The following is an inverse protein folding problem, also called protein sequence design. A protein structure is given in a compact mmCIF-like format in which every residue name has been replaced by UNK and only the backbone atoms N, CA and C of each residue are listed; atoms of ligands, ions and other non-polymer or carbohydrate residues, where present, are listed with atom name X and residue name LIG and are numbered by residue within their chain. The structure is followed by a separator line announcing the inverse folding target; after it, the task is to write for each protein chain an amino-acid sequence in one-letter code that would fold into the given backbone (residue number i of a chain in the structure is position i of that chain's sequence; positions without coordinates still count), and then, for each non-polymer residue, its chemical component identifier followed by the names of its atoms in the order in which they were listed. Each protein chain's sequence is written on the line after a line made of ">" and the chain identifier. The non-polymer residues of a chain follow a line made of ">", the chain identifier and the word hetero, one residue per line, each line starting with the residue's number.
data_IF_002136899481
#
_entry.id   IF_002136899481
#
_cell.length_a   1.000
_cell.length_b   1.000
_cell.length_c   1.000
_cell.angle_alpha   90.00
_cell.angle_beta   90.00
_cell.angle_gamma   90.00
#
_symmetry.space_group_name_H-M   'P 1'
#
loop_
_entity.id
_entity.type
_entity.pdbx_description
1 polymer ?
#
# COMPACT_ATOMS: atom_id res chain seq x y z
N UNK A 1 -21.48 31.70 7.79
CA UNK A 1 -20.90 30.65 8.90
C UNK A 1 -21.69 29.46 8.70
N UNK A 2 -22.84 29.65 9.14
CA UNK A 2 -23.29 28.32 9.29
C UNK A 2 -24.18 27.58 7.48
N UNK A 3 -24.10 28.24 6.69
CA UNK A 3 -24.23 27.71 5.01
C UNK A 3 -22.94 27.14 4.91
N UNK A 4 -21.83 27.55 4.92
CA UNK A 4 -20.43 27.34 4.84
C UNK A 4 -20.12 26.02 5.38
N UNK A 5 -20.89 25.83 6.80
CA UNK A 5 -20.87 24.48 7.39
C UNK A 5 -21.33 23.63 6.97
N UNK A 6 -22.77 23.46 6.67
CA UNK A 6 -23.66 22.76 5.71
C UNK A 6 -23.10 22.15 4.70
N UNK A 7 -22.74 23.30 3.56
CA UNK A 7 -21.95 22.78 1.95
C UNK A 7 -20.88 21.99 1.93
N UNK A 8 -19.82 21.71 3.01
CA UNK A 8 -18.59 21.68 3.63
C UNK A 8 -19.06 20.03 4.02
N UNK A 9 -19.81 20.26 4.48
CA UNK A 9 -20.24 18.85 5.18
C UNK A 9 -20.53 17.62 4.82
N UNK A 10 -22.00 18.37 3.44
CA UNK A 10 -22.48 17.52 2.09
C UNK A 10 -21.66 16.91 1.51
N UNK A 11 -20.36 18.28 0.92
CA UNK A 11 -18.79 17.54 0.18
C UNK A 11 -18.48 16.50 0.86
N UNK A 12 -17.99 16.57 2.42
CA UNK A 12 -17.49 15.53 2.94
C UNK A 12 -18.17 14.20 2.83
N UNK A 13 -19.41 14.14 3.17
CA UNK A 13 -20.21 13.04 3.05
C UNK A 13 -20.13 12.38 1.45
N UNK A 14 -20.49 13.02 0.92
CA UNK A 14 -20.44 12.66 -0.56
C UNK A 14 -19.39 12.22 -1.21
N UNK A 15 -18.08 12.61 -0.65
CA UNK A 15 -16.27 12.42 -1.36
C UNK A 15 -16.40 11.07 -0.35
N UNK A 16 -17.13 10.97 0.81
CA UNK A 16 -16.69 9.79 1.63
C UNK A 16 -16.86 8.43 1.22
N UNK A 17 -18.46 8.69 0.57
CA UNK A 17 -19.43 7.13 0.20
C UNK A 17 -19.28 7.44 -1.40
N UNK A 18 -18.57 7.93 -1.82
CA UNK A 18 -17.19 7.95 -3.26
C UNK A 18 -16.22 7.47 -3.00
N UNK A 19 -15.57 7.38 -2.56
CA UNK A 19 -13.86 7.04 -1.57
C UNK A 19 -14.41 5.69 -1.38
N UNK A 20 -15.63 4.99 -0.81
CA UNK A 20 -15.97 3.68 -0.51
C UNK A 20 -15.95 3.03 -1.39
N UNK A 21 -17.22 3.30 -2.31
CA UNK A 21 -17.37 2.70 -4.04
C UNK A 21 -15.97 2.46 -4.57
N UNK A 22 -14.93 3.52 -4.44
CA UNK A 22 -13.75 3.74 -5.05
C UNK A 22 -12.63 2.63 -4.75
N UNK A 23 -12.91 2.45 -3.33
CA UNK A 23 -12.02 1.13 -2.42
C UNK A 23 -12.61 -0.36 -3.20
N UNK A 24 -13.57 -0.32 -3.24
CA UNK A 24 -14.57 -1.56 -3.51
C UNK A 24 -13.76 -1.81 -4.68
N UNK A 25 -13.71 -1.37 -6.02
CA UNK A 25 -13.81 -1.01 -7.55
C UNK A 25 -12.19 -1.37 -7.43
N UNK A 26 -11.27 -0.76 -6.62
CA UNK A 26 -10.05 -0.72 -6.99
C UNK A 26 -9.64 -2.03 -6.12
N UNK A 27 -10.21 -2.75 -5.11
CA UNK A 27 -10.08 -4.23 -4.30
C UNK A 27 -9.90 -4.93 -5.34
N UNK A 28 -11.79 -5.31 -6.35
CA UNK A 28 -12.25 -6.26 -7.26
C UNK A 28 -10.77 -6.11 -7.74
N UNK A 29 -10.16 -5.34 -8.89
CA UNK A 29 -9.39 -4.96 -9.60
C UNK A 29 -7.83 -5.77 -9.32
N UNK A 30 -7.48 -5.56 -7.69
CA UNK A 30 -6.38 -5.73 -7.20
C UNK A 30 -6.24 -7.18 -7.30
N UNK A 31 -7.33 -8.07 -6.97
CA UNK A 31 -7.81 -9.43 -6.42
C UNK A 31 -7.30 -10.60 -8.15
N UNK A 32 -8.46 -9.27 -9.11
CA UNK A 32 -8.18 -9.96 -10.15
C UNK A 32 -6.46 -9.99 -10.65
N UNK A 33 -6.09 -8.70 -10.05
CA UNK A 33 -4.23 -9.29 -10.43
C UNK A 33 -3.53 -10.31 -10.07
N UNK A 34 -4.18 -10.25 -8.68
CA UNK A 34 -3.35 -11.43 -7.83
C UNK A 34 -3.64 -12.70 -8.38
N UNK A 35 -4.79 -13.22 -9.03
CA UNK A 35 -5.08 -14.25 -9.44
C UNK A 35 -4.29 -14.26 -10.76
N UNK A 36 -4.22 -13.20 -11.34
CA UNK A 36 -3.13 -13.91 -12.60
C UNK A 36 -1.42 -14.21 -12.25
N UNK A 37 -1.49 -13.32 -11.13
CA UNK A 37 -0.03 -13.52 -10.35
C UNK A 37 0.54 -15.05 -10.10
N UNK A 38 -0.54 -15.36 -9.44
CA UNK A 38 -0.70 -16.71 -8.36
C UNK A 38 -0.43 -17.71 -9.90
N UNK A 39 -1.67 -17.47 -10.95
CA UNK A 39 -1.33 -18.46 -11.87
C UNK A 39 -0.44 -18.66 -12.78
N UNK A 40 0.23 -17.60 -12.83
CA UNK A 40 1.72 -17.54 -13.89
C UNK A 40 2.73 -17.98 -12.77
N UNK A 41 2.66 -17.95 -11.68
CA UNK A 41 3.68 -18.43 -10.68
C UNK A 41 3.14 -20.00 -10.62
N UNK A 42 2.17 -20.62 -10.58
CA UNK A 42 2.09 -21.74 -10.56
C UNK A 42 2.32 -22.80 -11.71
N UNK A 43 2.04 -21.76 -13.02
CA UNK A 43 2.79 -22.42 -14.25
C UNK A 43 3.84 -22.36 -14.52
N UNK A 44 4.97 -21.62 -13.43
CA UNK A 44 6.20 -21.41 -13.64
C UNK A 44 6.89 -22.17 -12.98
N UNK A 45 6.69 -22.55 -12.31
CA UNK A 45 7.27 -22.97 -11.00
C UNK A 45 5.87 -24.26 -9.81
N UNK A 46 5.67 -25.08 -10.60
CA UNK A 46 4.55 -26.48 -10.03
C UNK A 46 5.23 -26.85 -8.74
N UNK A 47 4.22 -26.97 -7.95
CA UNK A 47 4.92 -27.61 -6.72
C UNK A 47 5.58 -26.98 -5.59
N UNK A 48 6.05 -25.71 -6.17
CA UNK A 48 6.78 -24.70 -4.91
C UNK A 48 6.11 -25.43 -3.40
N UNK A 49 7.15 -25.60 -2.66
CA UNK A 49 6.74 -25.96 -1.02
C UNK A 49 6.80 -24.60 -0.58
N UNK A 50 5.80 -24.32 0.52
CA UNK A 50 5.85 -23.37 1.47
C UNK A 50 7.45 -22.66 2.13
N UNK A 51 8.32 -23.79 2.33
CA UNK A 51 9.49 -23.97 2.52
C UNK A 51 10.49 -22.92 1.51
N UNK A 52 10.52 -23.78 0.25
CA UNK A 52 11.06 -23.13 -1.01
C UNK A 52 10.45 -21.52 -1.14
N UNK A 53 9.00 -21.29 -1.06
CA UNK A 53 8.45 -20.00 -1.35
C UNK A 53 9.11 -19.35 -0.47
N UNK A 54 9.30 -19.63 0.66
CA UNK A 54 10.44 -18.73 1.41
C UNK A 54 11.54 -18.33 1.65
N UNK A 55 12.45 -19.45 1.35
CA UNK A 55 14.04 -19.48 0.72
C UNK A 55 14.40 -18.69 -0.61
N UNK A 56 13.29 -18.63 -1.66
CA UNK A 56 13.08 -18.15 -2.59
C UNK A 56 13.00 -16.50 -2.45
N UNK A 57 12.06 -16.19 -1.57
CA UNK A 57 11.77 -14.62 -1.39
C UNK A 57 12.75 -14.09 -0.22
N UNK A 58 13.71 -14.36 0.30
CA UNK A 58 15.16 -14.38 0.78
C UNK A 58 16.17 -14.14 -0.04
N UNK A 59 16.19 -15.34 -0.56
CA UNK A 59 17.31 -14.91 -1.86
C UNK A 59 17.25 -13.50 -2.97
N UNK A 60 15.77 -13.50 -3.30
CA UNK A 60 15.37 -12.25 -3.89
C UNK A 60 15.76 -10.76 -2.79
N UNK A 61 15.64 -11.24 -1.87
CA UNK A 61 15.89 -9.78 -0.50
C UNK A 61 17.10 -9.42 -1.03
N UNK A 62 18.08 -10.55 -0.78
CA UNK A 62 19.27 -10.69 -0.45
C UNK A 62 20.53 -9.86 -2.22
N UNK A 63 19.43 -10.84 -3.02
CA UNK A 63 19.89 -10.26 -4.37
C UNK A 63 19.92 -8.99 -4.49
N UNK A 64 18.97 -8.23 -3.87
CA UNK A 64 18.56 -6.70 -4.38
C UNK A 64 19.28 -6.04 -3.41
N UNK A 65 19.65 -6.32 -1.95
CA UNK A 65 20.19 -5.12 -1.26
C UNK A 65 22.08 -5.57 -2.06
N UNK A 66 22.55 -6.70 -2.41
CA UNK A 66 23.60 -6.60 -3.12
C UNK A 66 24.08 -5.51 -4.16
N UNK A 67 22.72 -5.60 -5.07
CA UNK A 67 22.48 -4.69 -6.39
C UNK A 67 22.32 -3.28 -5.97
N UNK A 68 21.94 -3.18 -5.16
CA UNK A 68 21.12 -1.51 -4.78
C UNK A 68 21.15 -1.39 -3.16
N UNK A 69 22.30 -1.36 -3.16
CA UNK A 69 22.28 -1.16 -0.93
C UNK A 69 21.29 0.10 -0.42
N UNK A 70 21.01 0.80 -1.52
CA UNK A 70 19.63 1.75 -1.06
C UNK A 70 18.60 1.07 -0.70
N UNK A 71 18.36 0.26 -1.09
CA UNK A 71 16.96 -1.49 -0.98
C UNK A 71 17.15 -1.35 0.37
N UNK A 72 18.04 -1.87 0.96
CA UNK A 72 18.02 -1.93 2.37
C UNK A 72 17.51 -0.81 3.28
N UNK A 73 17.98 0.51 3.56
CA UNK A 73 17.52 1.73 3.75
C UNK A 73 16.13 2.14 3.74
N UNK A 74 15.58 1.86 2.21
CA UNK A 74 14.22 2.10 1.86
C UNK A 74 13.36 0.97 2.85
N UNK A 75 13.61 0.02 2.75
CA UNK A 75 12.81 -1.00 3.92
C UNK A 75 12.62 -0.81 5.00
N UNK A 76 13.70 -0.54 5.43
CA UNK A 76 14.20 0.17 6.68
C UNK A 76 13.36 1.34 7.24
N UNK A 77 13.18 2.34 6.17
CA UNK A 77 12.08 3.66 6.80
C UNK A 77 10.68 3.02 5.89
N UNK A 78 10.62 2.20 5.25
CA UNK A 78 8.95 1.86 5.18
C UNK A 78 8.52 1.15 6.37
N UNK A 79 9.23 0.67 7.07
CA UNK A 79 8.84 -0.59 8.19
C UNK A 79 8.90 0.46 9.88
N UNK A 80 9.72 1.95 9.82
CA UNK A 80 9.58 3.02 10.50
C UNK A 80 7.93 3.37 10.05
N UNK A 81 7.76 3.84 9.10
CA UNK A 81 6.52 4.83 8.51
C UNK A 81 5.01 3.38 8.83
N UNK A 82 5.13 2.07 8.56
CA UNK A 82 4.06 1.01 9.25
C UNK A 82 3.93 1.13 10.58
N UNK A 83 5.59 1.34 11.33
CA UNK A 83 5.07 1.00 12.85
C UNK A 83 3.99 2.40 13.07
N UNK A 84 4.52 3.73 12.63
CA UNK A 84 4.02 4.94 12.94
C UNK A 84 2.47 4.66 12.40
N UNK A 85 1.97 4.39 11.57
CA UNK A 85 0.83 4.22 10.71
C UNK A 85 0.16 3.04 11.93
N UNK A 86 0.93 2.06 12.30
CA UNK A 86 0.09 0.68 13.25
C UNK A 86 -0.42 1.54 14.24
N UNK A 87 0.95 2.11 14.96
CA UNK A 87 0.49 3.00 16.13
C UNK A 87 -0.83 4.14 16.14
N UNK A 88 -1.12 4.50 15.07
CA UNK A 88 -1.88 5.74 15.29
C UNK A 88 -3.40 4.74 15.01
N UNK A 89 -3.08 3.37 14.06
CA UNK A 89 -4.17 3.04 14.07
C UNK A 89 -4.92 1.84 15.18
N UNK A 90 -3.56 1.57 16.37
CA UNK A 90 -3.74 1.18 17.57
C UNK A 90 -5.08 1.74 18.43
N UNK A 91 -4.61 3.13 18.45
CA UNK A 91 -5.32 4.32 18.73
C UNK A 91 -6.50 4.36 18.52
N UNK A 92 -6.99 4.38 17.67
CA UNK A 92 -8.55 4.53 16.24
C UNK A 92 -9.01 3.25 17.14
N UNK A 93 -8.65 1.91 16.82
CA UNK A 93 -9.07 0.76 17.20
C UNK A 93 -9.29 0.84 18.84
N UNK A 94 -8.78 0.74 19.40
CA UNK A 94 -8.74 1.73 20.80
C UNK A 94 -9.94 2.63 21.42
N UNK A 95 -10.55 3.44 20.38
CA UNK A 95 -11.21 4.40 20.25
C UNK A 95 -12.87 4.25 20.08
N UNK A 96 -12.52 3.03 18.80
CA UNK A 96 -14.30 2.63 18.35
C UNK A 96 -14.55 1.54 19.48
N UNK A 97 -13.58 0.53 20.11
CA UNK A 97 -13.60 -0.54 20.53
C UNK A 97 -13.01 -0.78 21.78
N UNK A 98 -13.76 0.48 23.44
CA UNK A 98 -12.55 0.71 24.43
C UNK A 98 -12.76 -0.74 24.99
N UNK A 99 -11.28 -1.14 25.86
CA UNK A 99 -11.23 -1.88 26.38
C UNK A 99 -11.02 -0.99 28.16
N UNK A 100 -10.99 0.06 27.73
CA UNK A 100 -11.15 0.94 28.74
C UNK A 100 -11.81 1.94 28.66
N UNK A 101 -11.93 3.07 29.79
CA UNK A 101 -13.20 4.52 29.50
C UNK A 101 -12.18 5.23 28.97
N UNK A 102 -11.99 5.08 27.66
CA UNK A 102 -11.23 6.53 27.47
C UNK A 102 -12.36 7.30 26.47
N UNK A 103 -11.82 8.68 26.96
CA UNK A 103 -12.41 9.71 26.06
C UNK A 103 -13.12 9.92 24.96
N UNK A 104 -14.41 9.48 24.46
CA UNK A 104 -15.28 9.83 23.13
C UNK A 104 -15.28 10.98 22.61
N UNK A 105 -14.47 11.39 21.90
CA UNK A 105 -14.13 12.61 20.91
C UNK A 105 -14.00 12.03 19.92
N UNK A 106 -14.62 12.21 18.88
CA UNK A 106 -14.17 11.34 17.50
C UNK A 106 -13.70 12.60 17.02
N UNK A 107 -13.65 13.85 16.98
CA UNK A 107 -13.05 14.81 16.44
C UNK A 107 -11.62 15.00 17.15
N UNK A 108 -11.13 14.31 17.92
CA UNK A 108 -9.47 14.27 18.60
C UNK A 108 -8.82 13.03 17.13
N UNK A 109 -9.40 12.00 16.76
CA UNK A 109 -8.92 10.68 16.58
C UNK A 109 -9.07 10.70 14.83
N UNK A 110 -10.02 11.71 14.42
CA UNK A 110 -10.33 12.07 12.82
C UNK A 110 -8.87 12.13 12.21
N UNK A 111 -8.35 13.58 13.02
CA UNK A 111 -7.51 13.95 12.29
C UNK A 111 -6.01 13.04 12.66
N UNK A 112 -5.86 12.48 13.30
CA UNK A 112 -4.31 11.43 13.34
C UNK A 112 -4.76 10.21 12.13
N UNK A 113 -5.82 10.09 12.12
CA UNK A 113 -6.39 9.10 11.23
C UNK A 113 -5.63 9.29 9.78
N UNK A 114 -6.33 10.62 9.21
CA UNK A 114 -6.19 11.36 8.52
C UNK A 114 -4.84 11.67 8.03
N UNK A 115 -3.31 12.17 9.35
CA UNK A 115 -2.66 12.15 8.89
C UNK A 115 -1.56 10.58 8.55
N UNK A 116 -2.27 9.45 9.54
CA UNK A 116 -1.67 7.97 9.05
C UNK A 116 -2.09 7.79 7.60
N UNK A 117 -3.19 8.55 7.26
CA UNK A 117 -3.80 7.63 5.28
C UNK A 117 -2.42 8.69 4.41
N UNK A 118 -2.15 10.10 4.65
CA UNK A 118 -1.91 10.65 4.11
C UNK A 118 -0.35 10.44 4.61
N UNK A 119 0.41 10.13 5.21
CA UNK A 119 1.82 9.32 5.57
C UNK A 119 2.14 8.29 4.48
N UNK A 120 0.92 7.61 4.70
CA UNK A 120 1.29 6.01 4.36
C UNK A 120 0.89 5.77 2.35
N UNK A 121 0.25 7.07 1.87
CA UNK A 121 -0.22 7.27 0.50
C UNK A 121 1.59 7.91 0.18
N UNK A 122 1.97 9.04 1.31
CA UNK A 122 3.38 10.02 0.38
C UNK A 122 4.40 8.72 0.47
N UNK A 123 3.99 7.51 1.27
CA UNK A 123 5.35 6.62 1.57
C UNK A 123 5.43 5.79 0.33
N UNK A 124 4.15 5.47 -0.05
CA UNK A 124 3.65 4.49 -0.69
C UNK A 124 3.66 4.94 -2.25
N UNK A 125 4.28 6.48 -2.67
CA UNK A 125 4.32 6.71 -4.19
C UNK A 125 6.06 6.72 -3.84
N UNK A 126 6.52 7.04 -2.95
CA UNK A 126 7.81 6.77 -2.86
C UNK A 126 8.57 5.72 -3.10
N UNK A 127 7.59 4.44 -2.75
CA UNK A 127 7.83 3.09 -2.70
C UNK A 127 7.63 2.41 -4.58
N UNK A 128 6.12 3.31 -4.92
CA UNK A 128 6.26 2.51 -6.33
C UNK A 128 7.55 3.06 -7.20
N UNK A 129 7.76 4.36 -6.88
CA UNK A 129 8.72 5.01 -7.82
C UNK A 129 10.53 4.20 -8.10
N UNK A 130 10.22 3.96 -6.90
CA UNK A 130 12.06 3.01 -6.43
C UNK A 130 11.24 1.54 -7.35
N UNK A 131 10.38 0.95 -6.97
CA UNK A 131 10.12 -0.25 -8.23
C UNK A 131 10.31 -0.55 -9.29
N UNK A 132 10.23 0.56 -10.33
CA UNK A 132 10.84 0.66 -11.43
C UNK A 132 12.26 0.49 -11.91
N UNK A 133 12.78 1.09 -10.80
CA UNK A 133 14.49 0.46 -10.96
C UNK A 133 14.84 -0.94 -10.42
N UNK A 134 13.86 -1.62 -9.47
CA UNK A 134 13.97 -2.89 -9.27
C UNK A 134 13.79 -3.89 -10.45
N UNK A 135 13.08 -3.48 -11.38
CA UNK A 135 12.73 -4.47 -12.51
C UNK A 135 14.03 -4.23 -13.52
N UNK A 136 14.54 -2.99 -13.67
CA UNK A 136 15.75 -3.47 -14.58
C UNK A 136 16.94 -4.15 -13.80
N UNK A 137 16.99 -4.16 -12.77
CA UNK A 137 17.88 -5.23 -11.87
C UNK A 137 17.44 -7.07 -11.85
N UNK A 138 16.09 -6.85 -12.32
CA UNK A 138 16.08 -8.00 -12.35
C UNK A 138 15.94 -8.66 -13.61
N UNK A 139 15.65 -7.75 -14.77
CA UNK A 139 15.75 -8.10 -16.24
C UNK A 139 17.29 -8.25 -16.37
N UNK A 140 18.15 -7.46 -15.68
CA UNK A 140 19.58 -7.75 -15.89
C UNK A 140 19.90 -9.26 -15.26
N UNK A 141 19.48 -9.65 -14.00
CA UNK A 141 19.71 -10.89 -13.34
C UNK A 141 18.96 -12.11 -14.30
N UNK A 142 17.99 -11.58 -15.06
CA UNK A 142 17.93 -12.70 -16.01
C UNK A 142 18.22 -13.25 -17.38
N UNK A 143 19.33 -12.35 -17.60
CA UNK A 143 20.31 -12.23 -18.69
C UNK A 143 21.54 -12.71 -18.25
N UNK A 144 22.10 -12.35 -16.87
CA UNK A 144 23.57 -12.95 -16.43
C UNK A 144 23.64 -14.22 -16.13
N UNK A 145 22.15 -14.89 -15.73
CA UNK A 145 21.70 -15.95 -15.10
C UNK A 145 20.50 -16.63 -15.39
N UNK A 146 20.84 -17.43 -16.79
CA UNK A 146 19.62 -18.07 -17.91
C UNK A 146 19.17 -19.44 -16.89
N UNK A 147 19.35 -19.26 -16.07
CA UNK A 147 18.82 -21.19 -14.98
C UNK A 147 17.88 -20.73 -14.55
N UNK A 148 17.59 -18.92 -14.16
CA UNK A 148 17.03 -18.37 -13.04
C UNK A 148 16.78 -19.34 -11.49
N UNK A 149 17.85 -19.20 -11.21
CA UNK A 149 18.39 -19.75 -9.94
C UNK A 149 17.36 -19.37 -8.77
N UNK A 150 17.22 -17.98 -8.62
CA UNK A 150 15.89 -17.17 -8.02
C UNK A 150 14.73 -17.84 -8.02
N UNK A 151 14.04 -18.68 -9.40
CA UNK A 151 12.79 -18.73 -9.84
C UNK A 151 12.17 -17.64 -9.82
N UNK A 152 12.78 -16.57 -10.60
CA UNK A 152 12.05 -15.01 -10.55
C UNK A 152 10.85 -15.41 -11.57
N UNK A 153 9.46 -15.09 -11.26
CA UNK A 153 8.21 -15.22 -12.25
C UNK A 153 8.68 -13.81 -12.55
N UNK A 154 8.77 -14.01 -13.93
CA UNK A 154 9.08 -13.07 -15.26
C UNK A 154 7.11 -12.89 -15.69
N UNK A 155 6.57 -11.21 -15.28
CA UNK A 155 5.41 -11.44 -15.57
C UNK A 155 5.20 -10.70 -16.49
N UNK A 156 4.26 -10.60 -17.76
CA UNK A 156 4.13 -9.48 -18.70
C UNK A 156 3.77 -8.01 -18.62
N UNK A 157 4.36 -7.42 -19.30
CA UNK A 157 4.56 -5.77 -19.13
C UNK A 157 2.91 -5.40 -18.55
N UNK A 158 2.73 -6.17 -19.48
CA UNK A 158 0.78 -5.50 -19.38
C UNK A 158 0.45 -5.52 -17.88
N UNK A 159 0.45 -6.71 -17.02
CA UNK A 159 0.19 -7.22 -15.98
C UNK A 159 1.40 -6.33 -14.81
N UNK A 160 2.22 -5.71 -15.18
CA UNK A 160 3.16 -5.18 -14.31
C UNK A 160 2.36 -3.88 -14.24
N UNK A 161 2.14 -3.13 -15.10
CA UNK A 161 1.59 -1.89 -15.29
C UNK A 161 0.38 -1.41 -14.74
N UNK A 162 -0.57 -2.78 -15.12
CA UNK A 162 -2.12 -2.77 -14.26
C UNK A 162 -1.66 -2.83 -12.83
N UNK A 163 -0.70 -3.90 -12.29
CA UNK A 163 -0.39 -3.73 -10.64
C UNK A 163 0.02 -2.03 -10.59
N UNK A 164 0.91 -1.36 -11.21
CA UNK A 164 1.48 -0.02 -10.87
C UNK A 164 0.10 0.72 -11.24
N UNK A 165 -0.51 1.03 -11.62
CA UNK A 165 -1.62 2.03 -11.78
C UNK A 165 -2.41 1.30 -10.88
N UNK A 166 -3.16 -0.08 -10.76
CA UNK A 166 -4.15 -0.35 -9.28
C UNK A 166 -3.26 0.58 -7.52
N UNK A 167 -2.16 -0.14 -7.58
CA UNK A 167 -1.36 0.48 -6.45
C UNK A 167 -0.90 2.12 -6.65
N UNK A 168 -0.91 2.81 -7.53
CA UNK A 168 -1.36 3.88 -7.36
C UNK A 168 -3.07 4.62 -7.24
N UNK A 169 -3.86 4.19 -7.99
CA UNK A 169 -5.19 4.45 -7.59
C UNK A 169 -5.36 4.05 -5.74
N UNK A 170 -4.58 3.71 -5.34
CA UNK A 170 -5.36 2.87 -3.92
C UNK A 170 -4.29 4.06 -3.05
N UNK A 171 -3.06 4.41 -3.64
CA UNK A 171 -2.40 5.66 -2.83
C UNK A 171 -2.66 7.27 -2.67
N UNK A 172 -3.64 7.31 -4.01
CA UNK A 172 -4.31 8.59 -4.48
C UNK A 172 -5.71 8.48 -3.58
N UNK A 173 -6.38 7.36 -3.53
CA UNK A 173 -7.49 7.38 -2.49
C UNK A 173 -7.43 7.43 -0.78
N UNK A 174 -6.16 6.97 -0.73
CA UNK A 174 -5.76 7.39 0.81
C UNK A 174 -5.51 8.57 1.03
N UNK A 175 -4.56 9.41 -0.04
CA UNK A 175 -4.13 10.67 -0.02
C UNK A 175 -5.73 11.26 0.63
N UNK A 176 -6.35 11.28 -0.31
CA UNK A 176 -7.84 12.15 -0.82
C UNK A 176 -8.43 11.89 0.17
N UNK A 177 -8.82 10.57 1.09
CA UNK A 177 -9.39 10.34 2.49
C UNK A 177 -8.77 11.46 3.26
N UNK A 178 -7.36 11.16 3.74
CA UNK A 178 -6.47 11.11 4.10
C UNK A 178 -6.73 13.17 4.81
N UNK A 179 -6.71 13.30 3.71
CA UNK A 179 -6.55 15.38 3.39
C UNK A 179 -8.45 15.54 3.64
N UNK A 180 -9.19 14.84 3.61
CA UNK A 180 -10.74 14.95 3.87
C UNK A 180 -10.55 15.18 5.35
N UNK A 181 -10.38 14.00 5.97
CA UNK A 181 -10.33 13.53 7.49
C UNK A 181 -9.81 15.01 8.31
N UNK A 182 -8.74 15.29 7.78
CA UNK A 182 -7.72 16.48 8.45
C UNK A 182 -8.41 17.53 8.51
N UNK A 183 -9.01 18.07 7.29
CA UNK A 183 -10.16 19.14 6.99
C UNK A 183 -10.89 19.69 7.55
N UNK A 184 -11.64 17.92 7.68
CA UNK A 184 -13.12 18.03 8.18
C UNK A 184 -13.02 18.52 9.62
N UNK A 185 -12.24 18.59 10.35
CA UNK A 185 -11.78 18.80 11.80
C UNK A 185 -11.10 20.35 11.99
N UNK A 186 -11.19 21.26 11.15
CA UNK A 186 -10.83 22.37 10.76
C UNK A 186 -12.25 23.09 10.32
N UNK A 187 -13.24 22.35 9.86
CA UNK A 187 -14.56 22.73 9.52
C UNK A 187 -15.84 22.30 9.95
N UNK A 188 -15.27 21.38 10.98
CA UNK A 188 -17.10 21.44 11.47
C UNK A 188 -17.26 21.77 12.91
#
# INVERSE_FOLDING_TARGET
>A
MLLIKFMFTLVYYGSFMYTIYKVWQIQQEYSDIMAVYKQEGEHAFPNLTEQEQKRRKKAISQYYEKKDPSFALKRKFSFIIYVIVFFILERVIRYFFPIEDVPKNLNYIIPYLGVALTLSAVTGFYLIKSKKNEREIFKQYLIDHPKNELQFVWVSEKLQARFMQNTNKRFIVHLTLGILMILYTLFS
#
